data_IF_207205732640
#
_entry.id   IF_207205732640
#
_cell.length_a   1.000
_cell.length_b   1.000
_cell.length_c   1.000
_cell.angle_alpha   90.00
_cell.angle_beta   90.00
_cell.angle_gamma   90.00
#
_symmetry.space_group_name_H-M   'P 1'
#
loop_
_entity.id
_entity.type
_entity.pdbx_description
1 polymer ?
#
# COMPACT_ATOMS: atom_id res chain seq x y z
N UNK A 1 8.23 -12.50 5.34
CA UNK A 1 7.78 -11.17 5.61
C UNK A 1 7.93 -10.09 7.23
N UNK A 2 7.07 -10.98 7.38
CA UNK A 2 6.68 -10.57 9.11
C UNK A 2 8.42 -10.57 9.96
N UNK A 3 8.85 -11.47 9.66
CA UNK A 3 10.24 -11.54 10.77
C UNK A 3 11.09 -10.27 10.09
N UNK A 4 11.11 -10.30 8.86
CA UNK A 4 12.51 -9.04 7.98
C UNK A 4 12.07 -7.86 8.84
N UNK A 5 10.46 -7.87 9.45
CA UNK A 5 9.87 -6.45 9.87
C UNK A 5 10.70 -6.37 10.80
N UNK A 6 10.77 -7.53 11.78
CA UNK A 6 11.01 -7.69 12.97
C UNK A 6 12.67 -7.32 13.39
N UNK A 7 13.05 -7.79 12.75
CA UNK A 7 14.70 -7.79 12.26
C UNK A 7 15.43 -6.17 11.91
N UNK A 8 14.19 -5.16 11.42
CA UNK A 8 14.38 -4.15 11.40
C UNK A 8 14.10 -2.70 12.12
N UNK A 9 13.77 -3.87 13.57
CA UNK A 9 12.91 -2.95 14.96
C UNK A 9 11.98 -2.84 14.89
N UNK A 10 10.75 -3.85 14.42
CA UNK A 10 9.58 -3.84 15.10
C UNK A 10 9.49 -4.64 15.80
N UNK A 11 8.86 -4.33 17.04
CA UNK A 11 8.45 -4.87 18.70
C UNK A 11 8.18 -6.21 18.73
N UNK A 12 6.32 -6.41 17.66
CA UNK A 12 6.03 -7.62 17.84
C UNK A 12 5.42 -7.54 15.95
N UNK A 13 4.61 -8.98 15.70
CA UNK A 13 4.44 -9.52 14.65
C UNK A 13 2.78 -10.10 14.78
N UNK A 14 2.07 -9.87 14.40
CA UNK A 14 0.78 -11.17 13.82
C UNK A 14 0.80 -11.28 12.06
N UNK A 15 0.05 -12.44 12.36
CA UNK A 15 -0.18 -13.23 11.08
C UNK A 15 -1.39 -13.40 11.13
N UNK A 16 -2.19 -12.67 10.47
CA UNK A 16 -3.28 -13.05 10.02
C UNK A 16 -3.26 -14.27 8.97
N UNK A 17 -3.76 -15.24 9.00
CA UNK A 17 -3.35 -16.16 7.92
C UNK A 17 -4.87 -17.27 8.38
N UNK A 18 -5.26 -17.80 7.23
CA UNK A 18 -6.41 -18.92 7.63
C UNK A 18 -6.80 -19.20 5.97
N UNK A 19 -7.22 -20.25 5.64
CA UNK A 19 -7.19 -21.19 3.84
C UNK A 19 -8.67 -20.18 4.02
N UNK A 20 -9.73 -19.24 4.63
CA UNK A 20 -10.98 -19.38 4.10
C UNK A 20 -10.28 -17.16 3.45
N UNK A 21 -9.27 -17.03 3.78
CA UNK A 21 -8.78 -15.42 3.04
C UNK A 21 -8.33 -15.87 1.61
N UNK A 22 -8.71 -17.13 1.05
CA UNK A 22 -8.35 -16.95 -0.56
C UNK A 22 -9.42 -16.57 -1.49
N UNK A 23 -8.77 -16.27 -2.55
CA UNK A 23 -9.20 -15.17 -3.49
C UNK A 23 -10.15 -14.30 -3.10
N UNK A 24 -9.93 -13.32 -1.85
CA UNK A 24 -10.10 -12.35 -1.35
C UNK A 24 -9.37 -10.89 -2.09
N UNK A 25 -10.17 -9.58 -2.64
CA UNK A 25 -9.98 -9.02 -3.15
C UNK A 25 -9.59 -7.48 -2.47
N UNK A 26 -9.54 -6.10 -3.11
CA UNK A 26 -9.64 -5.49 -1.71
C UNK A 26 -10.05 -5.34 -0.83
N UNK A 27 -11.33 -5.04 -1.23
CA UNK A 27 -12.46 -5.14 -0.01
C UNK A 27 -12.70 -5.96 1.23
N UNK A 28 -12.31 -7.25 0.52
CA UNK A 28 -12.06 -8.75 1.57
C UNK A 28 -11.06 -8.29 2.31
N UNK A 29 -9.81 -7.92 1.98
CA UNK A 29 -8.93 -7.79 2.36
C UNK A 29 -8.54 -6.87 3.42
N UNK A 30 -9.22 -5.54 3.30
CA UNK A 30 -9.05 -4.66 3.91
C UNK A 30 -10.29 -5.10 5.17
N UNK A 31 -11.44 -5.21 5.08
CA UNK A 31 -11.91 -5.82 6.00
C UNK A 31 -11.24 -6.77 7.24
N UNK A 32 -10.40 -7.59 7.02
CA UNK A 32 -9.81 -8.70 8.12
C UNK A 32 -8.92 -7.89 8.25
N UNK A 33 -8.00 -7.01 7.51
CA UNK A 33 -6.90 -6.28 8.01
C UNK A 33 -7.90 -5.08 9.19
N UNK A 34 -8.82 -4.32 8.83
CA UNK A 34 -9.47 -3.45 9.73
C UNK A 34 -10.01 -4.07 11.13
N UNK A 35 -10.35 -5.62 11.17
CA UNK A 35 -11.06 -6.28 12.56
C UNK A 35 -10.00 -6.75 13.05
N UNK A 36 -8.84 -7.25 12.58
CA UNK A 36 -6.77 -7.54 13.24
C UNK A 36 -6.71 -5.88 14.10
N UNK A 37 -6.76 -4.72 13.58
CA UNK A 37 -6.56 -3.70 14.20
C UNK A 37 -7.44 -3.34 14.86
N UNK A 38 -9.09 -3.49 14.84
CA UNK A 38 -9.76 -3.13 16.11
C UNK A 38 -9.47 -4.17 17.45
N UNK A 39 -9.10 -5.10 17.18
CA UNK A 39 -8.67 -6.26 18.16
C UNK A 39 -7.29 -6.19 18.94
N UNK A 40 -6.62 -5.59 18.27
CA UNK A 40 -5.39 -4.78 18.38
C UNK A 40 -5.39 -3.44 19.79
N UNK A 41 -6.31 -2.53 18.64
CA UNK A 41 -7.00 -1.54 19.50
C UNK A 41 -7.65 -1.20 20.50
N UNK A 42 -8.18 -2.34 20.70
CA UNK A 42 -8.98 -2.86 22.18
C UNK A 42 -8.01 -3.55 23.31
N UNK A 43 -6.62 -4.03 22.72
CA UNK A 43 -6.04 -4.31 23.79
C UNK A 43 -5.11 -3.33 24.12
N UNK A 44 -4.30 -2.59 23.24
CA UNK A 44 -2.89 -1.51 23.28
C UNK A 44 -3.65 -0.61 22.21
N UNK A 45 -4.17 1.28 22.77
CA UNK A 45 -4.37 1.75 21.83
C UNK A 45 -3.34 2.39 20.80
N UNK A 46 -4.03 2.13 19.15
CA UNK A 46 -3.64 2.78 18.22
C UNK A 46 -3.88 4.10 17.89
N UNK A 47 -2.45 4.59 17.74
CA UNK A 47 -2.44 6.26 17.55
C UNK A 47 -2.52 6.20 15.60
N UNK A 48 -1.72 5.50 14.91
CA UNK A 48 -1.46 5.52 13.86
C UNK A 48 -0.99 3.85 12.97
N UNK A 49 -1.89 4.25 11.95
CA UNK A 49 -1.59 2.56 10.83
C UNK A 49 -1.13 2.88 9.68
N UNK A 50 0.16 2.56 9.33
CA UNK A 50 1.03 2.94 8.21
C UNK A 50 0.69 2.07 6.99
N UNK A 51 0.24 2.02 5.72
CA UNK A 51 0.30 0.82 4.66
C UNK A 51 1.19 1.80 3.74
N UNK A 52 1.97 0.65 2.85
CA UNK A 52 2.47 1.50 1.56
C UNK A 52 1.70 1.86 0.73
N UNK A 53 1.79 2.45 -0.32
CA UNK A 53 0.95 3.15 -1.31
C UNK A 53 0.25 2.19 -2.01
N UNK A 54 0.72 1.27 -2.70
CA UNK A 54 0.68 -0.42 -3.37
C UNK A 54 1.28 -1.10 -3.06
N UNK A 55 0.78 -2.71 -3.56
CA UNK A 55 1.67 -3.80 -3.70
C UNK A 55 2.27 -3.84 -5.41
N UNK A 56 3.24 -4.36 -5.13
CA UNK A 56 3.92 -4.37 -6.77
C UNK A 56 2.90 -5.52 -7.78
N UNK A 57 2.13 -6.47 -6.92
CA UNK A 57 1.50 -7.32 -7.57
C UNK A 57 -0.02 -6.94 -8.17
N UNK A 58 -0.53 -6.27 -7.25
CA UNK A 58 -2.33 -6.19 -7.43
C UNK A 58 -2.34 -4.91 -8.05
N UNK A 59 -1.31 -3.64 -7.70
CA UNK A 59 -1.27 -2.50 -7.69
C UNK A 59 -2.77 -1.52 -7.64
N UNK A 60 -3.84 -2.00 -6.83
CA UNK A 60 -4.65 -0.90 -6.83
C UNK A 60 -5.04 0.19 -5.51
N UNK A 61 -3.74 -0.04 -4.70
CA UNK A 61 -3.65 0.99 -3.83
C UNK A 61 -5.02 1.56 -2.91
N UNK A 62 -5.72 0.19 -2.98
CA UNK A 62 -6.66 0.69 -2.13
C UNK A 62 -7.06 0.57 -0.78
N UNK A 63 -6.09 -0.43 -0.52
CA UNK A 63 -6.45 -1.39 1.25
C UNK A 63 -6.20 -0.28 2.13
N UNK A 64 -5.55 0.62 1.64
CA UNK A 64 -4.77 1.67 3.27
C UNK A 64 -6.11 2.49 2.92
N UNK A 65 -6.72 2.89 2.37
CA UNK A 65 -8.06 3.73 2.40
C UNK A 65 -8.91 3.43 2.34
N UNK A 66 -9.23 2.09 2.29
CA UNK A 66 -10.36 1.24 2.75
C UNK A 66 -10.88 1.05 4.00
N UNK A 67 -9.14 -0.08 5.17
CA UNK A 67 -9.20 0.27 5.93
C UNK A 67 -9.50 1.50 6.96
N UNK A 68 -9.02 2.70 6.20
CA UNK A 68 -9.70 3.66 7.08
C UNK A 68 -10.83 4.15 7.26
N UNK A 69 -11.65 3.52 6.08
CA UNK A 69 -12.59 3.96 5.75
C UNK A 69 -13.80 2.43 7.14
N UNK A 70 -13.06 1.42 6.82
CA UNK A 70 -13.81 0.72 8.45
C UNK A 70 -13.54 0.71 9.46
N UNK A 71 -12.51 1.70 9.70
CA UNK A 71 -12.31 2.06 11.03
C UNK A 71 -12.73 2.96 11.88
N UNK A 72 -13.60 3.87 10.04
CA UNK A 72 -13.89 5.06 10.66
C UNK A 72 -12.79 6.70 11.08
N UNK A 73 -11.92 6.26 10.66
CA UNK A 73 -10.68 6.62 11.10
C UNK A 73 -10.56 7.77 9.67
N UNK A 74 -9.92 9.27 10.19
CA UNK A 74 -9.22 9.87 9.13
C UNK A 74 -7.73 9.06 7.93
N UNK A 75 -8.33 9.30 7.27
CA UNK A 75 -7.21 8.39 5.96
C UNK A 75 -6.62 9.28 5.46
N UNK A 76 -5.25 9.29 5.06
CA UNK A 76 -4.73 10.34 4.12
C UNK A 76 -3.85 9.08 3.09
N UNK A 77 -3.94 9.14 2.06
CA UNK A 77 -3.13 8.48 1.18
C UNK A 77 -1.98 9.36 0.23
N UNK A 78 -0.73 8.49 0.10
CA UNK A 78 0.48 8.81 -0.56
C UNK A 78 0.85 10.21 0.10
N UNK A 79 1.31 9.59 1.24
CA UNK A 79 2.45 10.53 2.25
C UNK A 79 3.44 10.34 1.88
N UNK A 80 4.06 11.45 1.68
CA UNK A 80 5.78 11.74 1.47
C UNK A 80 6.76 12.00 2.50
N UNK A 81 6.16 12.79 3.32
CA UNK A 81 6.87 13.05 5.04
C UNK A 81 5.80 13.45 6.17
N UNK A 82 6.45 13.03 7.49
CA UNK A 82 5.22 13.17 8.58
C UNK A 82 6.13 14.17 9.18
N UNK A 83 6.02 15.32 9.06
CA UNK A 83 6.66 16.63 9.49
C UNK A 83 6.65 16.83 11.01
N UNK A 84 5.13 16.24 11.80
CA UNK A 84 5.01 16.23 13.30
C UNK A 84 4.21 15.85 13.76
N UNK A 85 4.06 14.97 15.11
CA UNK A 85 3.05 14.62 15.44
C UNK A 85 3.11 14.30 16.85
N UNK A 86 1.99 14.51 17.43
CA UNK A 86 1.54 14.74 19.18
C UNK A 86 0.54 13.26 19.23
N UNK A 87 0.04 14.09 20.72
CA UNK A 87 -0.74 12.78 20.93
C UNK A 87 -2.11 12.53 20.24
N UNK A 88 -2.45 14.14 19.83
CA UNK A 88 -3.91 14.28 19.61
C UNK A 88 -3.98 14.24 17.71
N UNK A 89 -2.68 14.79 17.13
CA UNK A 89 -2.42 15.20 15.82
C UNK A 89 -1.00 14.94 14.77
N UNK A 90 -1.76 14.72 13.53
CA UNK A 90 0.03 14.35 13.27
C UNK A 90 0.02 15.73 11.73
N UNK A 91 1.04 16.34 11.37
CA UNK A 91 1.25 17.38 10.17
C UNK A 91 1.95 16.39 9.21
N UNK A 92 1.24 16.21 8.14
CA UNK A 92 1.66 14.68 6.79
C UNK A 92 1.32 16.08 5.64
N UNK A 93 2.71 15.67 4.66
CA UNK A 93 2.94 16.18 3.34
C UNK A 93 2.35 14.87 2.44
N UNK A 94 0.86 15.13 1.86
CA UNK A 94 0.45 14.49 0.95
C UNK A 94 1.08 14.72 -0.49
N UNK A 95 1.60 13.84 -1.56
CA UNK A 95 1.74 14.05 -2.81
C UNK A 95 0.94 14.23 -3.52
N UNK A 96 0.38 15.29 -4.92
CA UNK A 96 -0.57 14.90 -5.47
C UNK A 96 0.20 14.95 -6.86
N UNK A 97 -0.71 14.97 -7.83
CA UNK A 97 0.10 15.26 -9.32
C UNK A 97 0.52 16.84 -9.76
N UNK A 98 0.34 17.73 -9.32
CA UNK A 98 0.42 18.86 -9.35
C UNK A 98 1.24 19.03 -8.46
N UNK A 99 1.38 18.70 -7.23
CA UNK A 99 2.07 20.10 -6.16
C UNK A 99 1.79 18.54 -4.65
N UNK A 100 2.04 19.43 -3.87
CA UNK A 100 1.93 18.72 -2.07
C UNK A 100 1.21 19.47 -1.40
N UNK A 101 0.25 18.70 -0.85
CA UNK A 101 -0.63 19.29 0.16
C UNK A 101 -0.17 18.74 1.54
N UNK A 102 -0.17 20.04 2.44
CA UNK A 102 0.18 20.15 4.35
C UNK A 102 -1.16 19.82 4.90
N UNK A 103 -1.60 18.68 5.26
CA UNK A 103 -2.37 18.59 5.92
C UNK A 103 -2.35 18.33 7.63
N UNK A 104 -2.88 18.58 8.46
CA UNK A 104 -3.13 18.28 10.13
C UNK A 104 -4.50 17.17 10.13
N UNK A 105 -3.68 16.11 10.70
CA UNK A 105 -4.59 14.77 10.87
C UNK A 105 -4.84 14.61 11.79
N UNK A 106 -6.22 14.14 12.51
CA UNK A 106 -6.32 13.86 14.10
C UNK A 106 -6.22 12.43 13.89
N UNK A 107 -5.57 12.13 15.44
CA UNK A 107 -5.32 10.51 15.41
C UNK A 107 -6.50 9.87 16.59
N UNK A 108 -7.16 8.50 16.28
CA UNK A 108 -6.28 7.93 15.34
C UNK A 108 -6.41 7.98 14.09
N UNK A 109 -5.38 7.81 13.44
CA UNK A 109 -5.98 7.62 11.74
C UNK A 109 -4.48 6.54 10.89
N UNK A 110 -5.09 6.24 9.42
CA UNK A 110 -4.81 5.55 8.87
C UNK A 110 -4.02 6.30 7.84
N UNK A 111 -2.83 5.72 7.36
CA UNK A 111 -2.12 6.49 6.50
C UNK A 111 -1.53 5.65 5.50
N UNK A 112 -1.39 5.95 4.16
CA UNK A 112 -0.74 5.20 3.06
C UNK A 112 0.98 6.33 2.74
N UNK A 113 1.86 5.51 2.12
CA UNK A 113 2.90 6.28 2.67
C UNK A 113 4.11 5.89 0.55
N UNK A 114 4.30 6.73 0.53
CA UNK A 114 5.04 6.93 -0.73
C UNK A 114 6.78 6.25 -0.09
N UNK A 115 7.18 5.63 -1.72
CA UNK A 115 8.60 5.57 -1.36
C UNK A 115 10.07 6.47 -0.68
N UNK A 116 9.43 7.90 -0.84
CA UNK A 116 9.65 9.20 -0.73
C UNK A 116 10.13 9.37 0.52
N UNK A 117 8.69 8.44 1.25
CA UNK A 117 8.44 9.34 2.86
C UNK A 117 10.35 8.81 3.35
N UNK A 118 11.12 7.89 3.53
CA UNK A 118 12.15 7.13 4.03
C UNK A 118 13.30 6.28 3.10
N UNK A 119 14.30 6.33 3.12
CA UNK A 119 15.26 5.14 3.33
C UNK A 119 15.24 3.86 4.30
N UNK A 120 14.74 2.62 4.12
CA UNK A 120 14.46 1.79 5.06
C UNK A 120 16.16 1.70 5.78
N UNK A 121 15.91 1.40 7.04
CA UNK A 121 17.04 0.88 7.88
C UNK A 121 16.98 -0.78 7.63
N UNK A 122 18.39 -0.54 7.24
CA UNK A 122 19.25 -2.19 6.86
C UNK A 122 19.25 -3.09 8.22
N UNK A 123 18.73 -4.67 8.34
CA UNK A 123 18.70 -5.07 9.84
C UNK A 123 19.92 -5.57 10.48
N UNK A 124 20.14 -5.02 11.67
CA UNK A 124 21.21 -5.29 12.36
C UNK A 124 21.48 -6.59 12.80
N UNK A 125 22.73 -7.51 12.95
CA UNK A 125 23.25 -8.49 13.62
C UNK A 125 22.07 -8.96 14.83
N UNK A 126 21.71 -8.29 15.60
CA UNK A 126 20.53 -8.55 17.02
C UNK A 126 19.21 -8.83 16.28
N UNK A 127 18.83 -7.55 15.69
CA UNK A 127 17.51 -7.66 15.04
C UNK A 127 17.45 -8.72 14.67
N UNK A 128 18.51 -9.54 13.57
CA UNK A 128 18.60 -10.84 12.54
C UNK A 128 17.85 -11.84 14.07
N UNK A 129 18.87 -12.18 14.74
CA UNK A 129 18.57 -12.81 16.19
C UNK A 129 17.58 -12.48 16.67
N UNK A 130 16.82 -11.40 16.61
CA UNK A 130 15.59 -11.38 17.49
C UNK A 130 14.65 -11.95 16.60
N UNK A 131 14.36 -11.64 15.35
CA UNK A 131 13.37 -12.20 14.68
C UNK A 131 13.54 -13.94 14.18
N UNK A 132 14.88 -14.15 14.44
CA UNK A 132 14.36 -15.71 14.58
C UNK A 132 14.07 -15.96 15.48
N UNK A 133 14.14 -15.20 16.25
CA UNK A 133 13.55 -16.55 17.93
C UNK A 133 11.93 -15.97 18.21
N UNK A 134 11.69 -14.55 17.69
CA UNK A 134 10.52 -14.10 17.89
C UNK A 134 9.38 -15.66 17.33
N UNK A 135 8.72 -15.52 18.84
CA UNK A 135 6.97 -15.67 18.36
C UNK A 135 6.23 -15.23 17.89
N UNK A 136 5.20 -15.56 16.34
CA UNK A 136 5.06 -14.86 15.94
C UNK A 136 2.99 -15.39 15.83
N UNK A 137 2.01 -14.83 16.65
CA UNK A 137 1.00 -15.16 16.63
C UNK A 137 0.18 -15.24 15.86
N UNK A 138 -0.18 -16.29 15.38
CA UNK A 138 -1.09 -16.46 13.92
C UNK A 138 -2.80 -16.44 14.51
N UNK A 139 -3.74 -15.70 13.72
CA UNK A 139 -4.73 -15.11 13.92
C UNK A 139 -5.65 -15.85 12.70
N UNK A 140 -6.43 -16.49 12.73
CA UNK A 140 -7.49 -17.00 12.43
C UNK A 140 -8.88 -15.71 11.61
N UNK A 141 -9.60 -16.25 10.86
CA UNK A 141 -10.83 -15.16 10.73
C UNK A 141 -11.72 -15.30 12.29
N UNK A 142 -11.79 -16.43 12.98
CA UNK A 142 -12.23 -16.22 13.84
C UNK A 142 -11.93 -15.65 15.41
N UNK A 143 -10.29 -15.80 15.26
CA UNK A 143 -10.20 -14.83 16.09
C UNK A 143 -9.94 -13.10 16.23
N UNK A 144 -10.59 -12.65 14.56
CA UNK A 144 -10.63 -11.51 14.76
C UNK A 144 -11.80 -10.73 14.57
N UNK A 145 -12.67 -12.13 14.61
CA UNK A 145 -14.38 -11.92 14.91
C UNK A 145 -14.70 -11.67 13.84
N UNK A 146 -14.55 -12.75 12.52
CA UNK A 146 -14.75 -12.60 11.22
C UNK A 146 -15.28 -14.10 10.75
N UNK A 147 -16.68 -14.00 10.39
CA UNK A 147 -17.44 -15.34 9.78
C UNK A 147 -17.29 -15.11 8.14
N UNK A 148 -17.23 -16.72 8.04
CA UNK A 148 -16.95 -17.27 6.81
C UNK A 148 -17.51 -16.25 5.54
N UNK A 149 -18.36 -15.89 5.42
CA UNK A 149 -19.57 -14.86 4.51
C UNK A 149 -18.68 -13.59 4.78
N UNK A 150 -17.50 -13.34 5.61
CA UNK A 150 -17.31 -11.88 5.65
C UNK A 150 -15.86 -11.78 5.04
N UNK A 151 -15.06 -12.91 4.41
CA UNK A 151 -13.68 -13.05 3.89
C UNK A 151 -13.74 -13.37 2.55
N UNK A 152 -12.34 -13.60 1.86
CA UNK A 152 -11.67 -13.83 1.23
C UNK A 152 -12.72 -13.91 -0.18
N UNK A 153 -12.64 -15.20 -1.22
CA UNK A 153 -13.77 -14.73 -2.19
C UNK A 153 -15.25 -14.85 -1.85
N UNK A 154 -15.98 -14.92 -0.67
CA UNK A 154 -16.90 -14.73 -0.13
C UNK A 154 -17.62 -13.51 -0.55
N UNK A 155 -17.01 -12.61 0.12
CA UNK A 155 -16.84 -11.35 0.12
C UNK A 155 -16.32 -10.65 -0.87
N UNK A 156 -15.86 -11.34 -1.72
CA UNK A 156 -14.93 -10.78 -2.99
C UNK A 156 -16.18 -9.97 -4.14
N UNK A 157 -15.96 -8.68 -3.76
CA UNK A 157 -17.19 -7.38 -5.12
C UNK A 157 -16.95 -7.75 -6.10
N UNK A 158 -15.33 -8.28 -6.61
CA UNK A 158 -14.51 -8.42 -7.91
C UNK A 158 -14.14 -9.83 -7.77
N UNK A 159 -13.95 -10.12 -9.35
CA UNK A 159 -12.92 -11.28 -9.79
C UNK A 159 -12.16 -11.66 -10.82
N UNK A 160 -10.65 -12.10 -10.82
CA UNK A 160 -9.90 -11.99 -11.71
C UNK A 160 -10.02 -13.05 -12.91
N UNK A 161 -11.14 -12.62 -13.61
CA UNK A 161 -11.23 -13.36 -14.92
C UNK A 161 -10.44 -14.39 -15.91
N UNK A 162 -9.47 -13.08 -15.91
CA UNK A 162 -8.00 -13.70 -17.07
C UNK A 162 -7.18 -12.52 -16.67
N UNK A 163 -5.94 -12.98 -16.38
CA UNK A 163 -4.75 -12.59 -16.52
C UNK A 163 -3.77 -12.56 -17.81
N UNK A 164 -3.41 -11.93 -18.87
CA UNK A 164 -2.58 -12.24 -19.80
C UNK A 164 -1.44 -11.57 -19.81
N UNK A 165 -0.38 -11.87 -19.64
CA UNK A 165 0.64 -10.69 -20.29
C UNK A 165 0.41 -10.09 -21.58
N UNK A 166 0.73 -8.96 -21.49
CA UNK A 166 1.15 -7.57 -22.53
C UNK A 166 1.55 -8.09 -23.51
N UNK A 167 1.18 -7.87 -25.26
CA UNK A 167 2.27 -7.68 -25.91
C UNK A 167 3.69 -7.48 -26.41
N UNK A 168 4.46 -8.27 -26.84
CA UNK A 168 5.98 -7.70 -26.88
C UNK A 168 5.94 -6.28 -27.08
N UNK A 169 6.37 -5.63 -26.86
CA UNK A 169 7.28 -3.64 -26.95
C UNK A 169 7.69 -3.94 -29.08
N UNK A 170 6.73 -2.58 -29.76
CA UNK A 170 6.56 -3.01 -31.31
C UNK A 170 7.90 -2.64 -31.60
N UNK A 171 8.48 -2.32 -32.54
CA UNK A 171 9.85 -2.16 -32.98
C UNK A 171 10.03 -0.58 -32.76
N UNK A 172 11.02 0.06 -32.32
CA UNK A 172 10.99 2.16 -32.34
C UNK A 172 10.97 2.44 -33.85
N UNK A 173 10.28 3.60 -33.81
CA UNK A 173 10.02 4.25 -34.97
C UNK A 173 11.66 5.27 -35.07
N UNK A 174 12.30 4.91 -36.02
CA UNK A 174 13.43 6.05 -36.18
C UNK A 174 13.25 7.21 -37.50
N UNK A 175 12.92 8.16 -36.30
CA UNK A 175 12.61 9.19 -37.45
C UNK A 175 13.91 10.22 -38.33
N UNK A 176 13.73 10.09 -39.58
CA UNK A 176 14.89 10.48 -40.73
C UNK A 176 14.14 11.66 -41.16
N UNK A 177 15.38 12.38 -41.80
CA UNK A 177 15.03 14.01 -42.20
C UNK A 177 16.62 14.22 -42.47
N UNK A 178 16.50 15.31 -43.28
CA UNK A 178 18.14 15.82 -43.76
C UNK A 178 18.55 16.73 -42.87
N UNK A 179 17.55 17.67 -42.08
CA UNK A 179 18.25 18.74 -41.19
C UNK A 179 17.57 18.15 -39.68
N UNK A 180 17.98 18.80 -38.66
CA UNK A 180 17.65 18.67 -37.93
C UNK A 180 16.27 19.04 -37.23
N UNK A 181 16.02 19.89 -37.60
CA UNK A 181 14.92 21.12 -37.64
C UNK A 181 13.79 20.14 -38.18
N UNK A 182 13.52 19.34 -39.39
CA UNK A 182 13.11 18.37 -40.45
C UNK A 182 12.49 17.41 -38.99
N UNK A 183 13.66 16.23 -38.83
CA UNK A 183 13.35 15.81 -38.06
C UNK A 183 12.43 15.92 -36.60
N UNK A 184 13.34 17.01 -35.75
CA UNK A 184 12.34 17.83 -34.67
C UNK A 184 10.96 18.09 -35.10
N UNK A 185 10.25 18.84 -36.32
CA UNK A 185 8.86 18.18 -37.15
C UNK A 185 8.56 17.23 -36.79
N UNK A 186 9.21 16.25 -37.56
CA UNK A 186 8.69 15.05 -37.71
C UNK A 186 8.24 13.89 -36.60
N UNK A 187 8.90 13.97 -35.84
CA UNK A 187 9.04 13.81 -33.93
C UNK A 187 7.53 14.34 -33.66
N UNK A 188 7.58 15.44 -33.20
CA UNK A 188 6.55 16.78 -32.86
C UNK A 188 5.18 15.63 -33.20
N UNK A 189 5.02 15.64 -34.97
CA UNK A 189 3.84 15.07 -35.77
C UNK A 189 3.33 13.93 -35.34
N UNK A 190 4.31 12.98 -35.36
CA UNK A 190 4.28 11.50 -34.25
C UNK A 190 3.74 11.36 -33.19
N UNK A 191 4.60 12.09 -32.18
CA UNK A 191 4.05 12.25 -30.86
C UNK A 191 2.39 13.06 -30.52
N UNK A 192 1.85 14.31 -31.43
CA UNK A 192 0.57 14.24 -31.54
C UNK A 192 -0.30 13.33 -31.98
N UNK A 193 -0.05 12.51 -33.63
CA UNK A 193 -0.80 11.29 -33.75
C UNK A 193 -0.73 10.34 -32.99
N UNK A 194 0.18 10.41 -32.02
CA UNK A 194 -0.01 9.24 -31.34
C UNK A 194 -0.52 9.72 -29.98
N UNK A 195 -0.78 10.69 -29.86
CA UNK A 195 -1.86 11.53 -28.83
C UNK A 195 -0.57 11.78 -26.78
N UNK A 196 0.50 11.79 -27.91
CA UNK A 196 1.45 11.63 -26.31
C UNK A 196 1.89 12.86 -25.79
N UNK A 197 1.75 14.10 -26.55
CA UNK A 197 1.82 15.38 -26.12
C UNK A 197 0.65 15.85 -27.10
#
# INVERSE_FOLDING_TARGET
VVRDAISRGCDAAVLVCAPEFEGGNSYATSLALAAAIKKFHAQKPVHLVLFGKNTNDGNSGMVGAEVAAWLDWPGVISVKKIDSIDEKSAVVWRMMEDGTDVLKVALPAALSTVKEINEPRLPSLKGKMAAKKAVISKWSASDIGLRADEIGKALSTSVVARCVPPPSRPAGLRIEGATDAEKAKKLVDVLIERKLI
#
